data_IF_540640693439
#
_entry.id   IF_540640693439
#
_cell.length_a   1.000
_cell.length_b   1.000
_cell.length_c   1.000
_cell.angle_alpha   90.00
_cell.angle_beta   90.00
_cell.angle_gamma   90.00
#
_symmetry.space_group_name_H-M   'P 1'
#
loop_
_entity.id
_entity.type
_entity.pdbx_description
1 polymer ?
#
# COMPACT_ATOMS: atom_id res chain seq x y z
N UNK A 1 16.17 -42.84 61.03
CA UNK A 1 15.32 -42.41 59.85
C UNK A 1 13.94 -42.48 60.15
N UNK A 2 13.41 -41.48 60.97
CA UNK A 2 13.10 -39.91 60.77
C UNK A 2 11.97 -40.17 59.77
N UNK A 3 10.57 -39.85 59.90
CA UNK A 3 9.89 -38.65 59.66
C UNK A 3 9.45 -38.46 57.78
N UNK A 4 9.05 -37.59 58.00
CA UNK A 4 7.04 -37.37 57.91
C UNK A 4 6.57 -37.11 56.18
N UNK A 5 5.26 -36.43 56.43
CA UNK A 5 4.42 -36.06 55.52
C UNK A 5 3.07 -36.69 55.23
N UNK A 6 1.98 -37.11 55.93
CA UNK A 6 0.71 -35.77 55.97
C UNK A 6 0.15 -35.38 55.30
N UNK A 7 -1.15 -36.18 54.91
CA UNK A 7 -2.06 -35.78 54.36
C UNK A 7 -2.80 -34.60 54.05
N UNK A 8 -3.36 -33.42 52.86
CA UNK A 8 -4.41 -32.67 53.20
C UNK A 8 -4.83 -32.61 51.70
N UNK A 9 -5.92 -33.21 51.76
CA UNK A 9 -7.48 -32.42 52.03
C UNK A 9 -7.88 -31.61 50.49
N UNK A 10 -8.70 -32.34 48.99
CA UNK A 10 -9.08 -31.92 48.43
C UNK A 10 -9.77 -30.44 48.64
N UNK A 11 -10.23 -29.58 47.46
CA UNK A 11 -11.08 -28.76 47.23
C UNK A 11 -11.24 -28.28 45.76
N UNK A 12 -12.18 -29.07 45.86
CA UNK A 12 -13.11 -29.27 44.32
C UNK A 12 -14.09 -27.33 44.64
N UNK A 13 -14.02 -26.61 43.90
CA UNK A 13 -15.40 -25.83 43.60
C UNK A 13 -15.64 -25.71 42.14
N UNK A 14 -16.28 -25.99 41.74
CA UNK A 14 -17.07 -25.20 40.25
C UNK A 14 -17.69 -23.89 41.07
N UNK A 15 -17.70 -23.34 39.62
CA UNK A 15 -18.23 -21.77 40.21
C UNK A 15 -18.35 -21.66 38.35
N UNK A 16 -19.73 -20.71 38.50
CA UNK A 16 -20.26 -20.76 36.93
C UNK A 16 -19.81 -19.68 36.14
N UNK A 17 -19.89 -20.23 35.39
CA UNK A 17 -20.40 -19.10 33.35
C UNK A 17 -19.83 -17.36 33.67
N UNK A 18 -18.96 -17.53 32.77
CA UNK A 18 -18.92 -15.90 32.10
C UNK A 18 -18.74 -16.35 30.62
N UNK A 19 -20.16 -16.10 29.94
CA UNK A 19 -20.41 -16.12 28.44
C UNK A 19 -19.55 -15.24 27.96
N UNK A 20 -18.71 -15.95 27.16
CA UNK A 20 -18.19 -14.80 25.91
C UNK A 20 -17.86 -15.71 24.71
N UNK A 21 -18.83 -15.03 23.59
CA UNK A 21 -18.78 -15.71 22.65
C UNK A 21 -17.61 -15.06 21.28
N UNK A 22 -17.37 -16.47 21.32
CA UNK A 22 -16.09 -15.98 20.33
C UNK A 22 -16.10 -16.99 19.40
N UNK A 23 -16.73 -16.94 18.30
CA UNK A 23 -17.39 -17.97 17.35
C UNK A 23 -15.94 -19.05 16.80
N UNK A 24 -15.62 -19.37 17.31
CA UNK A 24 -14.91 -20.95 16.58
C UNK A 24 -15.79 -21.17 15.51
N UNK A 25 -16.21 -21.61 14.27
CA UNK A 25 -16.67 -22.50 13.41
C UNK A 25 -15.42 -23.44 13.19
N UNK A 26 -15.88 -24.74 13.27
CA UNK A 26 -15.43 -25.92 13.27
C UNK A 26 -14.46 -26.45 11.55
N UNK A 27 -13.48 -26.81 11.69
CA UNK A 27 -12.97 -27.81 10.72
C UNK A 27 -13.68 -28.73 10.53
N UNK A 28 -13.86 -28.99 9.14
CA UNK A 28 -14.38 -30.11 8.24
C UNK A 28 -13.18 -30.84 8.14
N UNK A 29 -12.74 -32.17 9.18
CA UNK A 29 -11.71 -33.12 8.63
C UNK A 29 -12.14 -34.00 7.48
N UNK A 30 -12.21 -33.73 6.01
CA UNK A 30 -11.97 -34.65 5.52
C UNK A 30 -10.70 -34.78 4.92
N UNK A 31 -9.98 -36.03 4.71
CA UNK A 31 -8.86 -36.44 4.52
C UNK A 31 -8.80 -36.97 3.29
N UNK A 32 -8.67 -35.52 2.21
CA UNK A 32 -7.47 -36.09 0.89
C UNK A 32 -5.87 -35.71 1.48
N UNK A 33 -5.55 -37.05 1.12
CA UNK A 33 -4.07 -37.17 1.14
C UNK A 33 -3.40 -35.69 0.66
N UNK A 34 -3.23 -34.47 0.78
CA UNK A 34 -2.52 -33.42 0.15
C UNK A 34 -1.26 -34.07 0.19
N UNK A 35 -0.57 -33.98 -0.92
CA UNK A 35 0.98 -34.12 -1.42
C UNK A 35 1.31 -32.57 -0.81
N UNK A 36 2.80 -32.60 -0.15
CA UNK A 36 3.18 -31.45 -0.03
C UNK A 36 3.77 -30.30 -1.26
N UNK A 37 2.42 -29.78 -1.81
CA UNK A 37 2.92 -29.04 -2.81
C UNK A 37 3.42 -27.64 -2.43
N UNK A 38 4.92 -27.31 -2.70
CA UNK A 38 5.84 -26.34 -2.16
C UNK A 38 5.07 -25.39 -3.23
N UNK A 39 3.95 -25.11 -3.60
CA UNK A 39 3.08 -23.53 -4.50
C UNK A 39 2.27 -23.54 -3.65
N UNK A 40 1.45 -22.43 -3.66
CA UNK A 40 0.02 -22.10 -2.87
C UNK A 40 -0.33 -20.95 -3.56
N UNK A 41 -1.79 -20.71 -3.89
CA UNK A 41 -2.46 -19.88 -4.45
C UNK A 41 -3.00 -18.47 -3.53
N UNK A 42 -2.49 -17.28 -3.62
CA UNK A 42 -3.27 -16.22 -2.63
C UNK A 42 -3.84 -15.34 -3.43
N UNK A 43 -5.04 -15.13 -2.58
CA UNK A 43 -6.29 -14.61 -3.74
C UNK A 43 -6.85 -12.86 -2.72
N UNK A 44 -5.79 -12.47 -2.01
CA UNK A 44 -6.12 -11.31 -1.19
C UNK A 44 -6.98 -11.49 0.05
N UNK A 45 -6.67 -12.50 0.44
CA UNK A 45 -7.87 -12.97 1.53
C UNK A 45 -6.91 -13.55 2.78
N UNK A 46 -6.76 -13.24 4.40
CA UNK A 46 -6.39 -12.90 5.10
C UNK A 46 -4.44 -13.16 5.03
N UNK A 47 -3.77 -14.10 5.52
CA UNK A 47 -2.10 -14.61 5.46
C UNK A 47 -1.85 -15.70 4.87
N UNK A 48 -0.83 -16.20 4.23
CA UNK A 48 -0.51 -17.27 3.56
C UNK A 48 0.86 -17.99 3.93
N UNK A 49 0.96 -18.91 3.81
CA UNK A 49 2.31 -19.71 4.57
C UNK A 49 2.95 -20.02 6.06
N UNK A 50 3.55 -20.75 6.22
CA UNK A 50 5.11 -20.34 5.52
C UNK A 50 5.38 -21.49 4.29
N UNK A 51 5.11 -21.49 3.52
CA UNK A 51 5.81 -22.02 2.44
C UNK A 51 6.97 -21.65 1.21
N UNK A 52 7.18 -22.91 0.31
CA UNK A 52 8.96 -22.39 -0.52
C UNK A 52 7.87 -21.45 -1.65
N UNK A 53 6.99 -21.35 -1.94
CA UNK A 53 6.37 -20.68 -3.39
C UNK A 53 4.99 -20.28 -3.41
N UNK A 54 4.69 -19.24 -3.71
CA UNK A 54 3.05 -18.52 -3.47
C UNK A 54 3.38 -18.09 -4.90
N UNK A 55 1.97 -18.27 -5.77
CA UNK A 55 1.23 -17.79 -6.60
C UNK A 55 0.48 -17.03 -6.30
N UNK A 56 0.09 -15.21 -6.65
CA UNK A 56 -0.47 -14.51 -6.23
C UNK A 56 -1.17 -14.04 -7.37
N UNK A 57 -2.74 -14.28 -7.43
CA UNK A 57 -3.29 -13.88 -8.44
C UNK A 57 -5.03 -13.02 -8.03
N UNK A 58 -5.53 -12.32 -8.70
CA UNK A 58 -6.81 -11.51 -8.35
C UNK A 58 -8.08 -12.42 -8.41
N UNK A 59 -8.94 -12.79 -7.24
CA UNK A 59 -9.86 -13.53 -7.51
C UNK A 59 -11.09 -13.13 -8.58
N UNK A 60 -11.30 -14.28 -9.36
CA UNK A 60 -12.37 -13.50 -10.60
C UNK A 60 -13.51 -12.70 -9.71
N UNK A 61 -14.33 -13.09 -8.36
CA UNK A 61 -15.38 -12.20 -7.63
C UNK A 61 -14.82 -10.68 -7.52
N UNK A 62 -13.13 -10.80 -7.38
CA UNK A 62 -12.84 -9.14 -7.31
C UNK A 62 -12.67 -8.17 -8.25
N UNK A 63 -12.29 -9.20 -9.57
CA UNK A 63 -12.35 -8.55 -11.13
C UNK A 63 -13.33 -8.19 -11.79
N UNK A 64 -14.77 -9.34 -11.39
CA UNK A 64 -16.00 -9.14 -11.61
C UNK A 64 -16.43 -7.77 -10.70
N UNK A 65 -16.15 -7.41 -9.81
CA UNK A 65 -16.24 -6.53 -8.99
C UNK A 65 -15.74 -5.31 -9.35
N UNK A 66 -14.66 -5.33 -10.15
CA UNK A 66 -14.07 -4.04 -10.63
C UNK A 66 -14.97 -3.81 -12.02
N UNK A 67 -15.52 -4.68 -13.05
CA UNK A 67 -16.10 -4.69 -13.83
C UNK A 67 -14.78 -3.82 -14.84
N UNK A 68 -15.56 -2.88 -15.60
CA UNK A 68 -14.37 -2.47 -17.01
C UNK A 68 -12.85 -2.23 -16.26
N UNK A 69 -12.94 -1.57 -15.33
CA UNK A 69 -11.48 -1.43 -14.14
C UNK A 69 -10.54 -2.96 -14.36
N UNK A 70 -10.93 -3.59 -14.28
CA UNK A 70 -10.04 -4.83 -14.55
C UNK A 70 -8.89 -5.43 -15.64
N UNK A 71 -9.49 -4.34 -16.85
CA UNK A 71 -9.01 -4.11 -17.86
C UNK A 71 -7.83 -3.02 -17.73
N UNK A 72 -7.65 -2.61 -16.83
CA UNK A 72 -6.97 -1.40 -16.55
C UNK A 72 -5.75 -1.83 -15.74
N UNK A 73 -5.84 -3.03 -15.48
CA UNK A 73 -4.68 -3.89 -14.28
C UNK A 73 -3.23 -3.81 -15.09
N UNK A 74 -2.34 -3.54 -14.54
CA UNK A 74 -0.87 -3.71 -15.27
C UNK A 74 0.11 -4.69 -14.72
N UNK A 75 -0.46 -5.15 -13.54
CA UNK A 75 0.58 -6.86 -13.09
C UNK A 75 -0.90 -7.20 -12.36
N UNK A 76 -0.83 -8.47 -13.30
CA UNK A 76 -2.41 -9.32 -13.20
C UNK A 76 -1.98 -10.65 -12.39
N UNK A 77 -0.42 -10.94 -12.05
CA UNK A 77 -0.12 -12.26 -11.07
C UNK A 77 1.41 -11.60 -11.02
N UNK A 78 1.41 -12.33 -9.57
CA UNK A 78 2.90 -12.68 -9.38
C UNK A 78 3.23 -13.62 -8.58
N UNK A 79 4.18 -14.02 -8.58
CA UNK A 79 4.62 -15.24 -7.82
C UNK A 79 6.29 -15.37 -7.12
N UNK A 80 5.81 -15.78 -5.78
CA UNK A 80 6.96 -15.48 -5.32
C UNK A 80 7.88 -16.66 -4.65
N UNK A 81 9.40 -16.41 -4.91
CA UNK A 81 9.54 -17.55 -4.72
C UNK A 81 11.04 -17.61 -4.30
N UNK A 82 11.46 -18.37 -3.01
CA UNK A 82 13.07 -17.95 -2.34
C UNK A 82 14.40 -17.87 -3.14
N UNK A 83 14.94 -17.09 -3.01
CA UNK A 83 16.31 -16.91 -4.34
C UNK A 83 16.99 -17.34 -3.17
N UNK A 84 17.87 -18.42 -3.83
CA UNK A 84 19.02 -18.98 -2.96
C UNK A 84 20.46 -18.20 -2.83
N UNK A 85 20.66 -17.86 -1.81
CA UNK A 85 21.89 -17.10 -1.40
C UNK A 85 23.24 -18.01 -1.44
N UNK A 86 24.61 -17.72 -1.57
CA UNK A 86 25.71 -18.02 -0.98
C UNK A 86 26.44 -17.66 0.37
N UNK A 87 25.30 -16.23 0.66
CA UNK A 87 25.89 -16.27 2.25
C UNK A 87 23.98 -16.41 2.79
N UNK A 88 24.64 -16.47 4.00
CA UNK A 88 23.69 -16.71 5.09
C UNK A 88 23.34 -15.38 5.83
N UNK A 89 23.73 -14.25 5.47
CA UNK A 89 23.72 -12.69 6.16
C UNK A 89 22.36 -12.53 5.96
N UNK A 90 21.89 -12.70 4.55
CA UNK A 90 20.70 -11.69 4.07
C UNK A 90 19.65 -13.56 3.18
N UNK A 91 18.28 -12.73 3.34
CA UNK A 91 17.76 -13.93 2.50
C UNK A 91 17.28 -12.93 1.31
N UNK A 92 16.79 -13.66 0.32
CA UNK A 92 16.74 -13.23 -1.23
C UNK A 92 14.91 -13.57 -1.04
N UNK A 93 13.96 -13.05 -1.91
CA UNK A 93 13.19 -13.76 -3.46
C UNK A 93 13.04 -13.27 -4.36
N UNK A 94 13.03 -14.32 -5.33
CA UNK A 94 12.19 -13.83 -6.42
C UNK A 94 10.92 -13.27 -6.74
N UNK A 95 11.08 -12.27 -7.45
CA UNK A 95 9.31 -11.95 -7.54
C UNK A 95 9.30 -11.48 -9.27
N UNK A 96 8.70 -12.66 -9.57
CA UNK A 96 8.11 -12.76 -11.09
C UNK A 96 6.90 -11.92 -11.25
N UNK A 97 6.35 -10.98 -12.16
CA UNK A 97 5.84 -10.40 -12.54
C UNK A 97 4.77 -10.64 -13.90
N UNK A 98 3.45 -10.94 -13.89
CA UNK A 98 2.59 -10.72 -15.00
C UNK A 98 2.04 -9.46 -15.40
N UNK A 99 2.73 -9.26 -16.61
CA UNK A 99 2.42 -7.72 -16.80
C UNK A 99 1.33 -8.20 -17.57
N UNK A 100 0.11 -7.33 -18.02
CA UNK A 100 -0.70 -6.73 -19.29
C UNK A 100 0.02 -6.20 -20.29
N UNK A 101 -0.69 -6.07 -21.31
CA UNK A 101 -0.69 -5.61 -22.72
C UNK A 101 0.12 -4.40 -22.17
N UNK A 102 1.08 -3.71 -22.61
CA UNK A 102 1.64 -2.36 -22.68
C UNK A 102 2.01 -1.60 -21.58
N UNK A 103 1.82 -2.99 -20.29
CA UNK A 103 2.38 -2.09 -18.81
C UNK A 103 3.77 -2.15 -18.47
N UNK A 104 4.54 -2.20 -19.13
CA UNK A 104 6.05 -1.83 -18.88
C UNK A 104 5.75 -0.75 -18.82
N UNK A 105 5.72 -0.26 -20.29
CA UNK A 105 5.94 1.09 -21.27
C UNK A 105 4.95 1.67 -20.08
N UNK A 106 3.76 1.27 -19.74
CA UNK A 106 2.97 2.64 -19.17
C UNK A 106 3.59 2.29 -17.36
N UNK A 107 4.14 1.60 -16.83
CA UNK A 107 5.13 1.76 -15.59
C UNK A 107 6.32 3.07 -15.91
N UNK A 108 7.32 2.71 -17.02
CA UNK A 108 8.12 3.25 -17.41
C UNK A 108 7.77 4.94 -17.92
N UNK A 109 6.60 5.42 -18.09
CA UNK A 109 6.12 6.35 -18.51
C UNK A 109 6.49 7.54 -17.30
N UNK A 110 6.89 8.35 -17.70
CA UNK A 110 6.99 9.78 -16.83
C UNK A 110 5.63 9.78 -15.72
N UNK A 111 5.93 10.33 -14.90
CA UNK A 111 4.35 10.47 -13.83
C UNK A 111 4.06 11.93 -14.23
N UNK A 112 3.04 11.98 -15.11
CA UNK A 112 3.05 13.50 -15.91
C UNK A 112 1.51 13.83 -14.02
N UNK A 113 2.47 14.64 -13.30
CA UNK A 113 1.77 14.80 -12.47
C UNK A 113 0.50 16.16 -13.03
N UNK A 114 -0.27 16.39 -12.76
CA UNK A 114 -1.08 16.82 -13.55
C UNK A 114 -1.39 17.89 -12.02
N UNK A 115 -0.90 18.68 -11.79
CA UNK A 115 -1.44 19.89 -10.73
C UNK A 115 -2.54 20.77 -11.36
N UNK A 116 -3.11 20.92 -12.24
CA UNK A 116 -3.81 21.89 -12.91
C UNK A 116 -5.44 20.79 -12.85
N UNK A 117 -5.08 19.90 -12.70
CA UNK A 117 -6.58 18.86 -11.86
C UNK A 117 -6.49 18.73 -10.52
N UNK A 118 -5.74 18.80 -9.97
CA UNK A 118 -5.65 18.76 -8.37
C UNK A 118 -6.82 19.48 -7.58
N UNK A 119 -7.37 19.05 -6.50
CA UNK A 119 -7.82 19.51 -5.51
C UNK A 119 -6.92 20.22 -4.84
N UNK A 120 -7.50 21.08 -3.77
CA UNK A 120 -6.80 21.50 -2.58
C UNK A 120 -6.18 20.69 -1.79
N UNK A 121 -6.76 19.55 -1.28
CA UNK A 121 -6.24 18.49 -0.66
C UNK A 121 -5.03 17.81 -0.97
N UNK A 122 -5.46 17.33 -2.74
CA UNK A 122 -4.31 16.38 -3.34
C UNK A 122 -3.27 17.29 -3.46
N UNK A 123 -3.45 19.04 -3.57
CA UNK A 123 -2.34 19.80 -4.08
C UNK A 123 -1.68 19.73 -2.92
N UNK A 124 -1.90 19.58 -1.30
CA UNK A 124 -1.51 20.11 -0.16
C UNK A 124 -0.64 18.36 0.12
N UNK A 125 -1.29 17.66 -0.19
CA UNK A 125 -1.01 16.04 -0.11
C UNK A 125 -0.08 15.83 -1.04
N UNK A 126 0.57 16.69 -2.09
CA UNK A 126 1.57 16.02 -3.17
C UNK A 126 2.89 16.12 -2.67
N UNK A 127 3.48 16.99 -1.76
CA UNK A 127 4.86 17.09 -1.55
C UNK A 127 4.54 18.11 -0.15
N UNK A 128 5.82 17.62 1.00
CA UNK A 128 5.88 18.58 2.10
C UNK A 128 6.28 20.43 1.41
N UNK A 129 6.69 20.35 0.39
CA UNK A 129 6.83 22.06 -0.35
C UNK A 129 5.50 22.41 -0.54
N UNK A 130 5.05 21.43 -1.33
CA UNK A 130 3.24 22.04 -1.74
C UNK A 130 2.49 21.99 -0.79
N UNK A 131 2.22 21.39 0.07
CA UNK A 131 1.69 21.89 1.60
C UNK A 131 2.32 23.16 2.14
N UNK A 132 3.45 23.40 2.77
CA UNK A 132 4.10 24.52 3.05
C UNK A 132 3.65 25.94 2.58
N UNK A 133 3.41 25.59 1.28
CA UNK A 133 3.36 26.82 0.29
C UNK A 133 1.84 27.55 0.47
N UNK A 134 1.44 26.10 0.43
CA UNK A 134 -0.40 26.51 0.07
C UNK A 134 -0.55 26.99 1.86
N UNK A 135 0.25 26.25 3.25
CA UNK A 135 -0.38 27.11 4.48
C UNK A 135 0.14 28.28 4.41
N UNK A 136 1.10 28.63 3.54
CA UNK A 136 1.61 30.28 3.73
C UNK A 136 0.73 30.98 2.80
N UNK A 137 0.14 30.72 2.19
CA UNK A 137 -0.92 31.65 0.96
C UNK A 137 -2.23 31.68 1.56
N UNK A 138 -2.43 30.92 2.66
CA UNK A 138 -3.82 30.95 2.90
C UNK A 138 -3.12 31.87 4.38
N UNK A 139 -2.25 31.68 5.32
CA UNK A 139 -2.19 32.65 5.93
C UNK A 139 -1.92 34.44 5.38
N UNK A 140 -1.25 34.28 4.09
CA UNK A 140 -0.68 35.49 3.89
C UNK A 140 -2.59 36.06 2.98
N UNK A 141 -3.29 35.22 2.81
CA UNK A 141 -4.40 36.18 2.29
C UNK A 141 -5.45 36.19 3.89
N UNK A 142 -5.15 36.28 4.93
CA UNK A 142 -5.71 36.91 5.87
C UNK A 142 -6.27 35.72 7.05
N UNK A 143 -6.09 34.38 6.89
CA UNK A 143 -6.38 33.09 7.23
C UNK A 143 -5.73 33.32 8.22
N UNK A 144 -6.12 33.19 10.09
CA UNK A 144 -6.32 32.43 11.18
C UNK A 144 -5.55 30.98 11.20
N UNK A 145 -6.14 29.91 10.60
CA UNK A 145 -5.90 28.21 10.41
C UNK A 145 -4.89 28.26 9.58
N UNK A 146 -4.48 26.82 9.24
CA UNK A 146 -4.08 26.45 8.42
C UNK A 146 -5.14 25.65 7.46
N UNK A 147 -3.99 24.94 6.10
CA UNK A 147 -5.16 24.71 5.21
C UNK A 147 -6.01 23.47 5.37
N UNK A 148 -5.00 22.24 6.07
CA UNK A 148 -5.64 21.41 6.83
C UNK A 148 -6.90 21.62 7.67
N UNK A 149 -7.02 22.39 8.39
CA UNK A 149 -8.00 22.91 9.23
C UNK A 149 -9.35 23.51 8.65
N UNK A 150 -8.87 24.31 7.30
CA UNK A 150 -9.53 24.44 6.96
C UNK A 150 -10.48 23.58 5.35
N UNK A 151 -9.74 22.75 5.13
CA UNK A 151 -10.52 21.11 4.34
C UNK A 151 -11.41 20.70 5.28
N UNK A 152 -10.77 20.36 6.56
CA UNK A 152 -11.04 19.66 7.24
C UNK A 152 -13.06 20.01 8.06
N UNK A 153 -13.03 21.16 7.26
CA UNK A 153 -14.60 22.25 7.65
C UNK A 153 -15.48 21.60 6.09
N UNK A 154 -16.30 21.16 6.15
CA UNK A 154 -17.61 20.84 5.24
C UNK A 154 -17.86 22.13 4.26
N UNK A 155 -16.79 23.06 4.75
CA UNK A 155 -17.01 24.68 4.10
C UNK A 155 -16.44 25.14 3.13
N UNK A 156 -15.60 23.99 2.53
CA UNK A 156 -14.63 24.58 1.46
C UNK A 156 -14.93 24.70 0.07
N UNK A 157 -16.90 24.62 -0.24
CA UNK A 157 -17.47 25.15 -0.85
C UNK A 157 -16.87 26.85 -1.03
N UNK A 158 -17.07 27.78 0.26
CA UNK A 158 -16.90 28.88 -0.13
C UNK A 158 -15.51 29.34 -0.63
N UNK A 159 -14.71 28.54 -1.13
CA UNK A 159 -13.61 29.24 -2.27
C UNK A 159 -13.92 28.77 -3.95
N UNK A 160 -14.98 28.47 -3.75
CA UNK A 160 -16.05 28.42 -5.11
C UNK A 160 -16.90 29.63 -4.95
N UNK A 161 -17.51 30.27 -4.17
CA UNK A 161 -17.97 31.39 -4.13
C UNK A 161 -17.38 32.19 -4.99
N UNK A 162 -18.64 33.38 -5.49
CA UNK A 162 -18.32 34.70 -5.87
C UNK A 162 -18.25 35.50 -4.60
N UNK A 163 -17.29 36.78 -5.38
CA UNK A 163 -17.43 37.97 -4.19
C UNK A 163 -18.62 38.09 -4.13
N UNK A 164 -18.97 38.58 -3.09
CA UNK A 164 -20.34 39.40 -2.92
C UNK A 164 -20.74 38.88 -1.00
N UNK A 165 -21.85 39.80 -0.75
CA UNK A 165 -22.01 39.43 0.92
C UNK A 165 -22.49 38.07 1.30
N UNK A 166 -23.10 37.29 0.91
CA UNK A 166 -23.00 35.74 0.92
C UNK A 166 -21.92 35.02 1.16
N UNK A 167 -20.95 35.67 0.40
CA UNK A 167 -19.41 35.00 0.76
C UNK A 167 -18.97 35.40 2.05
N UNK A 168 -19.13 36.73 2.17
CA UNK A 168 -18.81 37.82 3.46
C UNK A 168 -19.10 36.96 4.74
N UNK A 169 -20.30 37.23 5.20
CA UNK A 169 -21.46 36.43 5.85
C UNK A 169 -20.71 35.02 6.16
N UNK A 170 -20.74 34.11 5.40
CA UNK A 170 -20.02 32.73 5.56
C UNK A 170 -18.70 32.88 6.35
N UNK A 171 -17.72 33.57 5.88
CA UNK A 171 -16.74 34.05 5.74
C UNK A 171 -16.70 34.51 7.47
N UNK A 172 -17.84 34.86 7.88
CA UNK A 172 -17.76 36.10 9.19
C UNK A 172 -18.39 34.60 10.26
N UNK A 173 -19.66 33.40 9.82
CA UNK A 173 -19.57 32.54 10.74
C UNK A 173 -18.52 31.57 10.42
N UNK A 174 -17.17 31.42 10.12
CA UNK A 174 -16.21 30.85 10.59
C UNK A 174 -15.21 31.60 11.21
N UNK A 175 -15.01 32.80 10.88
CA UNK A 175 -14.15 33.47 12.00
C UNK A 175 -12.96 33.43 11.08
N UNK A 176 -13.56 33.67 9.77
CA UNK A 176 -12.52 34.25 8.62
C UNK A 176 -12.95 35.15 8.20
N UNK A 177 -12.83 36.53 8.86
CA UNK A 177 -13.04 37.88 8.88
C UNK A 177 -12.10 38.63 8.04
N UNK A 178 -12.08 39.23 6.90
CA UNK A 178 -10.60 39.66 6.24
C UNK A 178 -9.63 38.59 5.09
N UNK A 179 -10.62 37.15 5.50
CA UNK A 179 -9.74 36.15 4.34
C UNK A 179 -10.15 36.71 2.97
N UNK A 180 -8.84 37.15 2.17
CA UNK A 180 -9.10 37.36 0.68
C UNK A 180 -9.16 36.11 -0.02
N UNK A 181 -10.32 35.23 -0.77
CA UNK A 181 -10.46 33.88 -0.46
C UNK A 181 -10.06 34.24 -2.44
N UNK A 182 -9.83 35.71 -2.95
CA UNK A 182 -9.76 35.58 -4.23
C UNK A 182 -8.09 35.56 -4.74
N UNK A 183 -7.35 36.33 -3.78
CA UNK A 183 -6.04 36.49 -3.21
C UNK A 183 -5.35 34.64 -2.98
N UNK A 184 -6.19 34.39 -2.54
CA UNK A 184 -5.38 32.53 -2.36
C UNK A 184 -6.15 31.86 -3.06
N UNK A 185 -7.16 32.00 -4.19
CA UNK A 185 -7.38 31.09 -5.03
C UNK A 185 -6.28 31.45 -6.39
N UNK A 186 -5.84 33.00 -6.70
CA UNK A 186 -5.05 33.31 -7.46
C UNK A 186 -3.72 32.88 -6.83
N UNK A 187 -3.11 32.67 -5.97
CA UNK A 187 -2.28 32.00 -5.35
C UNK A 187 -1.89 30.62 -5.29
N UNK A 188 -3.17 30.22 -5.24
CA UNK A 188 -3.43 28.48 -5.50
C UNK A 188 -2.76 28.31 -6.86
N UNK A 189 -3.54 28.91 -7.71
CA UNK A 189 -3.16 28.94 -9.32
C UNK A 189 -1.40 28.59 -9.81
N UNK A 190 -0.75 29.98 -9.28
CA UNK A 190 0.36 30.38 -9.81
C UNK A 190 1.28 29.10 -8.88
N UNK A 191 0.67 28.92 -7.59
CA UNK A 191 1.49 27.31 -7.02
C UNK A 191 1.27 26.60 -8.00
N UNK A 192 0.47 26.14 -8.44
CA UNK A 192 -0.10 24.78 -9.72
C UNK A 192 0.84 25.05 -11.25
N UNK A 193 1.22 26.18 -11.58
CA UNK A 193 1.80 27.17 -12.41
C UNK A 193 3.39 26.57 -12.43
N UNK A 194 3.77 27.13 -11.20
CA UNK A 194 5.34 27.22 -10.88
C UNK A 194 5.28 25.56 -10.20
N UNK A 195 4.70 24.41 -9.91
CA UNK A 195 4.67 23.44 -9.77
C UNK A 195 4.98 22.31 -11.23
N UNK A 196 4.08 23.08 -11.83
CA UNK A 196 4.04 22.32 -13.26
C UNK A 196 5.72 22.64 -13.89
N UNK A 197 5.77 23.89 -14.05
CA UNK A 197 7.24 23.93 -14.50
C UNK A 197 8.34 23.64 -13.49
N UNK A 198 8.19 23.37 -12.65
CA UNK A 198 9.61 22.92 -12.40
C UNK A 198 9.75 21.69 -11.54
N UNK A 199 8.23 20.88 -12.09
CA UNK A 199 8.34 19.36 -12.04
C UNK A 199 9.51 18.88 -12.64
N UNK A 200 10.80 17.93 -11.91
CA UNK A 200 11.42 17.40 -12.38
C UNK A 200 11.13 16.18 -13.53
N UNK A 201 11.67 17.20 -14.99
CA UNK A 201 11.12 15.86 -15.96
C UNK A 201 11.49 14.64 -15.68
N UNK A 202 10.97 13.82 -15.76
CA UNK A 202 11.37 12.79 -14.88
C UNK A 202 12.07 12.08 -16.53
N UNK A 203 13.08 11.43 -16.55
CA UNK A 203 13.76 11.55 -17.78
C UNK A 203 12.79 10.49 -18.07
N UNK A 204 12.20 10.75 -19.73
CA UNK A 204 11.38 10.39 -20.60
C UNK A 204 11.90 8.78 -20.87
N UNK A 205 13.25 8.98 -20.95
CA UNK A 205 13.47 8.14 -21.27
C UNK A 205 14.01 6.68 -20.53
N UNK A 206 13.93 7.23 -19.09
CA UNK A 206 13.99 5.95 -17.79
C UNK A 206 12.67 4.79 -18.14
N UNK A 207 14.27 3.74 -18.04
CA UNK A 207 13.89 2.30 -17.32
C UNK A 207 12.64 2.25 -16.38
N UNK A 208 11.73 1.31 -16.11
CA UNK A 208 11.13 0.72 -15.05
C UNK A 208 11.68 0.46 -14.11
N UNK A 209 13.30 -0.13 -14.40
CA UNK A 209 14.55 -0.41 -13.09
C UNK A 209 14.67 0.61 -12.59
N UNK A 210 14.90 2.00 -13.56
CA UNK A 210 15.11 3.84 -13.00
C UNK A 210 14.32 4.10 -11.97
N UNK A 211 12.72 3.94 -12.77
CA UNK A 211 11.93 4.14 -11.91
C UNK A 211 11.59 3.81 -10.72
N UNK A 212 11.68 2.12 -10.78
CA UNK A 212 11.82 1.47 -9.57
C UNK A 212 13.15 1.75 -8.67
N UNK A 213 14.03 2.72 -9.01
CA UNK A 213 15.15 2.54 -8.06
C UNK A 213 15.98 1.43 -7.58
N UNK A 214 15.91 0.53 -8.79
CA UNK A 214 16.32 -0.81 -8.18
C UNK A 214 17.93 -0.71 -9.15
N UNK A 215 18.71 -1.43 -8.81
CA UNK A 215 19.78 -2.08 -9.40
C UNK A 215 19.57 -3.08 -10.77
N UNK A 216 20.45 -3.25 -11.45
CA UNK A 216 20.26 -4.29 -12.30
C UNK A 216 20.69 -5.73 -11.78
N UNK A 217 19.81 -6.89 -12.07
CA UNK A 217 19.71 -7.66 -12.09
C UNK A 217 21.71 -8.89 -11.97
N UNK A 218 21.70 -8.47 -12.94
CA UNK A 218 23.49 -9.13 -13.18
C UNK A 218 24.38 -8.01 -12.25
N UNK A 219 23.91 -7.16 -11.60
CA UNK A 219 24.76 -6.62 -10.00
C UNK A 219 24.46 -7.67 -9.01
N UNK A 220 23.70 -8.03 -9.15
CA UNK A 220 23.72 -9.11 -7.45
C UNK A 220 24.76 -9.98 -7.60
N UNK A 221 25.31 -10.16 -6.51
CA UNK A 221 26.23 -10.86 -5.94
C UNK A 221 25.75 -11.80 -4.89
N UNK A 222 25.64 -13.47 -5.42
CA UNK A 222 25.13 -13.80 -4.39
C UNK A 222 25.83 -14.21 -2.81
N UNK A 223 27.65 -13.99 -3.50
CA UNK A 223 28.06 -14.46 -2.30
C UNK A 223 28.77 -13.56 -1.56
N UNK A 224 28.11 -12.14 -1.68
CA UNK A 224 28.57 -10.69 -0.59
C UNK A 224 27.24 -10.07 -0.84
N UNK A 225 25.63 -10.33 -0.75
CA UNK A 225 25.04 -10.06 -1.06
C UNK A 225 24.89 -8.36 -0.25
N UNK A 226 24.59 -7.16 -1.46
CA UNK A 226 23.80 -5.97 -0.33
C UNK A 226 22.45 -5.77 -0.50
N UNK A 227 21.86 -5.74 0.67
CA UNK A 227 20.19 -5.15 0.58
C UNK A 227 19.89 -4.33 -0.25
N UNK A 228 18.95 -4.86 -1.09
CA UNK A 228 17.81 -3.87 -1.87
C UNK A 228 17.53 -4.39 -3.08
N UNK A 229 16.76 -3.88 -4.20
CA UNK A 229 16.05 -4.24 -5.32
C UNK A 229 16.89 -4.74 -6.34
N UNK A 230 16.74 -5.68 -6.85
CA UNK A 230 17.75 -5.95 -8.18
C UNK A 230 16.55 -6.76 -9.40
N UNK A 231 16.68 -5.88 -10.16
CA UNK A 231 15.69 -6.01 -11.25
C UNK A 231 15.91 -6.40 -13.12
N UNK A 232 15.81 -7.60 -13.57
CA UNK A 232 15.51 -7.76 -15.07
C UNK A 232 15.43 -6.37 -15.45
N UNK A 233 16.04 -6.81 -16.57
CA UNK A 233 16.42 -5.54 -18.24
C UNK A 233 14.53 -5.34 -18.21
N UNK A 234 14.12 -6.73 -18.53
CA UNK A 234 12.65 -6.39 -19.10
C UNK A 234 11.58 -6.17 -17.48
N UNK A 235 11.40 -6.01 -16.53
CA UNK A 235 11.27 -6.05 -15.22
C UNK A 235 10.41 -7.25 -14.35
N UNK A 236 10.78 -8.32 -15.88
CA UNK A 236 9.50 -9.48 -15.05
C UNK A 236 10.39 -10.02 -13.88
N UNK A 237 11.49 -10.01 -13.52
CA UNK A 237 11.97 -10.77 -12.41
C UNK A 237 12.29 -10.05 -11.67
N UNK A 238 12.04 -9.48 -10.18
CA UNK A 238 12.92 -8.94 -9.25
C UNK A 238 13.49 -10.05 -8.37
N UNK A 239 14.46 -9.60 -7.46
CA UNK A 239 15.55 -10.48 -6.58
C UNK A 239 15.02 -9.00 -5.57
N UNK A 240 14.49 -9.14 -4.35
CA UNK A 240 14.69 -8.84 -3.24
C UNK A 240 15.66 -9.22 -2.33
N UNK A 241 16.54 -8.64 -1.81
CA UNK A 241 17.34 -8.61 -0.94
C UNK A 241 17.24 -8.15 0.28
N UNK A 242 17.29 -8.90 1.61
CA UNK A 242 16.58 -8.03 2.67
C UNK A 242 17.58 -9.21 3.71
N UNK A 243 17.04 -8.63 5.00
CA UNK A 243 17.11 -9.41 6.20
C UNK A 243 16.62 -10.94 6.54
N UNK A 244 17.06 -11.91 6.93
CA UNK A 244 16.27 -13.18 7.04
C UNK A 244 15.35 -12.85 8.34
N UNK A 245 13.84 -12.86 8.12
CA UNK A 245 12.97 -12.93 9.27
C UNK A 245 13.49 -14.58 10.66
N UNK A 246 13.02 -13.26 11.07
CA UNK A 246 12.93 -14.39 12.41
C UNK A 246 12.28 -15.32 12.81
N UNK A 247 10.20 -14.60 12.63
CA UNK A 247 9.47 -15.19 12.67
C UNK A 247 8.65 -15.19 11.75
N UNK A 248 7.79 -15.99 11.18
CA UNK A 248 6.80 -15.62 10.04
C UNK A 248 6.42 -14.81 9.55
N UNK A 249 5.74 -14.34 10.97
CA UNK A 249 4.38 -13.21 10.91
C UNK A 249 4.73 -11.72 11.97
N UNK A 250 6.80 -11.67 11.63
CA UNK A 250 7.49 -10.40 11.86
C UNK A 250 6.60 -8.94 11.55
N UNK A 251 6.58 -8.07 12.16
CA UNK A 251 5.97 -6.60 12.06
C UNK A 251 7.23 -5.93 12.12
N UNK A 252 8.26 -6.01 11.72
CA UNK A 252 9.58 -5.40 11.69
C UNK A 252 9.60 -4.72 10.06
N UNK A 253 9.52 -2.90 9.77
CA UNK A 253 10.10 -2.73 8.18
C UNK A 253 11.55 -3.60 7.52
N UNK A 254 12.61 -4.13 8.78
CA UNK A 254 13.49 -4.19 8.34
C UNK A 254 13.87 -5.77 7.51
N UNK A 255 12.76 -6.75 7.86
CA UNK A 255 12.77 -7.98 7.51
C UNK A 255 11.46 -8.41 6.67
N UNK A 256 11.06 -7.47 6.25
CA UNK A 256 9.62 -7.52 5.75
C UNK A 256 9.74 -6.86 4.05
N UNK A 257 9.15 -7.18 3.12
CA UNK A 257 9.15 -6.96 1.60
C UNK A 257 7.50 -6.61 1.34
N UNK A 258 7.50 -5.26 0.43
CA UNK A 258 6.14 -5.16 -0.02
C UNK A 258 6.13 -5.02 -1.62
N UNK A 259 5.37 -5.68 -2.07
CA UNK A 259 5.05 -5.43 -3.81
C UNK A 259 3.96 -5.02 -3.99
N UNK A 260 3.65 -3.92 -4.33
CA UNK A 260 2.65 -3.98 -5.30
C UNK A 260 1.85 -3.19 -6.59
N UNK A 261 0.74 -4.12 -6.64
CA UNK A 261 -0.12 -3.67 -8.42
C UNK A 261 -0.39 -2.98 -8.38
N UNK A 262 0.08 -2.36 -9.47
CA UNK A 262 -0.90 -0.76 -10.29
C UNK A 262 -1.74 -0.77 -11.23
N UNK A 263 -2.78 0.17 -11.10
CA UNK A 263 -3.62 0.20 -12.03
C UNK A 263 -3.86 0.98 -12.95
N UNK A 264 -4.03 1.55 -14.08
CA UNK A 264 -4.63 3.10 -14.73
C UNK A 264 -6.00 3.29 -14.78
N UNK A 265 -6.27 4.06 -13.77
CA UNK A 265 -7.61 4.59 -13.70
C UNK A 265 -7.87 5.42 -15.22
N UNK A 266 -9.31 5.48 -15.29
CA UNK A 266 -10.22 6.39 -16.45
C UNK A 266 -10.31 7.83 -15.81
N UNK A 267 -9.39 8.73 -16.11
CA UNK A 267 -9.15 10.33 -15.67
C UNK A 267 -8.06 10.46 -15.10
N UNK A 268 -7.02 9.40 -14.83
CA UNK A 268 -5.83 9.33 -13.96
C UNK A 268 -4.82 9.66 -14.85
N UNK A 269 -3.91 10.27 -14.49
CA UNK A 269 -2.42 10.75 -15.25
C UNK A 269 -1.31 9.92 -15.31
N UNK A 270 -1.48 9.08 -14.29
CA UNK A 270 -0.43 8.15 -13.82
C UNK A 270 -1.19 6.94 -13.06
N UNK A 271 -0.14 5.72 -13.35
CA UNK A 271 -0.63 4.54 -12.80
C UNK A 271 -0.89 4.78 -11.31
N UNK A 272 -1.72 4.25 -10.76
CA UNK A 272 -2.47 4.54 -9.38
C UNK A 272 -1.63 2.91 -8.71
N UNK A 273 -1.75 2.65 -7.50
CA UNK A 273 -1.38 1.64 -6.62
C UNK A 273 -2.62 1.16 -6.07
N UNK A 274 -2.97 -0.35 -6.51
CA UNK A 274 -4.09 -0.92 -6.56
C UNK A 274 -4.30 -1.89 -5.49
N UNK A 275 -3.66 -2.99 -5.35
CA UNK A 275 -3.27 -3.71 -4.75
C UNK A 275 -1.47 -3.54 -3.45
N UNK A 276 -1.65 -4.67 -2.77
CA UNK A 276 -0.28 -4.67 -2.54
C UNK A 276 -0.49 -6.14 -1.17
N UNK A 277 0.71 -7.03 -1.57
CA UNK A 277 0.98 -7.60 -0.33
C UNK A 277 2.41 -7.22 0.44
N UNK A 278 2.59 -7.51 1.29
CA UNK A 278 3.53 -7.64 2.95
C UNK A 278 4.10 -9.00 2.85
N UNK A 279 5.02 -9.38 2.87
CA UNK A 279 5.53 -10.53 2.75
C UNK A 279 7.11 -10.63 3.66
N UNK A 280 7.29 -11.98 4.26
CA UNK A 280 8.76 -12.17 4.85
C UNK A 280 9.25 -13.34 4.53
N UNK A 281 10.73 -13.52 4.62
CA UNK A 281 11.17 -14.94 4.18
C UNK A 281 12.49 -15.24 4.93
N UNK A 282 12.17 -16.47 5.51
CA UNK A 282 12.69 -16.97 6.57
C UNK A 282 14.12 -17.76 6.19
N UNK A 283 15.38 -18.14 6.86
CA UNK A 283 16.31 -18.18 6.08
C UNK A 283 16.25 -19.87 6.38
N UNK A 284 15.12 -20.37 6.39
CA UNK A 284 15.31 -21.93 5.69
C UNK A 284 14.69 -21.90 4.13
N UNK A 285 14.41 -20.55 3.60
CA UNK A 285 13.62 -20.60 2.37
C UNK A 285 12.16 -20.61 2.76
N UNK A 286 11.70 -20.39 3.36
CA UNK A 286 9.73 -20.14 3.87
C UNK A 286 9.52 -18.87 3.59
N UNK A 287 8.38 -18.83 3.14
CA UNK A 287 8.06 -17.32 2.42
C UNK A 287 6.79 -17.34 3.59
N UNK A 288 6.18 -15.92 4.01
CA UNK A 288 5.09 -15.77 4.16
C UNK A 288 4.25 -14.47 4.02
N UNK A 289 3.22 -14.36 3.97
CA UNK A 289 2.45 -13.21 3.45
C UNK A 289 1.48 -12.86 4.68
N UNK A 290 2.08 -11.84 5.14
CA UNK A 290 2.06 -10.91 6.52
C UNK A 290 0.59 -10.23 6.30
N UNK A 291 0.30 -9.28 5.33
CA UNK A 291 -0.69 -8.50 5.24
C UNK A 291 -0.86 -8.31 3.86
N UNK A 292 -2.05 -7.75 3.80
CA UNK A 292 -2.72 -7.92 2.00
C UNK A 292 -3.55 -7.01 1.89
N UNK A 293 -3.82 -5.79 1.08
CA UNK A 293 -5.42 -5.00 0.69
C UNK A 293 -5.38 -4.91 -0.74
N UNK A 294 -6.61 -4.99 -1.31
CA UNK A 294 -7.04 -4.05 -2.03
C UNK A 294 -7.46 -2.79 -1.67
N UNK A 295 -7.14 -1.88 -2.66
CA UNK A 295 -7.28 -0.12 -2.72
C UNK A 295 -8.68 -0.10 -3.34
N UNK A 296 -9.58 0.95 -2.24
CA UNK A 296 -10.87 0.90 -3.00
C UNK A 296 -11.67 -0.46 -2.94
N UNK A 297 -11.49 -1.82 -2.78
CA UNK A 297 -12.23 -2.50 -2.42
C UNK A 297 -12.23 -3.47 -0.89
N UNK A 298 -12.91 -4.22 -0.43
CA UNK A 298 -13.88 -5.05 0.15
C UNK A 298 -13.99 -6.38 0.85
N UNK A 299 -13.47 -7.15 1.16
CA UNK A 299 -14.31 -8.56 1.52
C UNK A 299 -15.87 -8.33 2.50
N UNK A 300 -17.26 -8.42 2.33
CA UNK A 300 -18.04 -8.61 2.85
C UNK A 300 -17.67 -10.14 3.96
N UNK A 301 -18.53 -10.12 5.10
CA UNK A 301 -18.87 -10.93 5.72
C UNK A 301 -19.05 -12.66 5.45
N UNK A 302 -19.35 -12.41 4.26
CA UNK A 302 -19.86 -13.62 3.30
C UNK A 302 -18.76 -14.32 2.11
N UNK A 303 -17.47 -12.74 2.23
CA UNK A 303 -16.58 -13.26 1.35
C UNK A 303 -16.91 -12.56 0.07
N UNK A 304 -17.71 -11.60 -0.02
CA UNK A 304 -17.69 -11.21 -1.67
C UNK A 304 -17.17 -9.32 -1.47
N UNK A 305 -16.78 -9.47 -2.79
CA UNK A 305 -15.76 -8.18 -2.77
C UNK A 305 -17.05 -6.92 -3.53
N UNK A 306 -16.43 -6.16 -2.66
CA UNK A 306 -17.52 -4.51 -2.95
C UNK A 306 -16.91 -3.36 -3.08
N UNK A 307 -16.92 -2.38 -3.92
CA UNK A 307 -16.65 -1.42 -3.72
C UNK A 307 -16.35 -0.41 -2.39
N UNK A 308 -15.80 0.28 -2.03
CA UNK A 308 -15.58 1.16 -0.91
C UNK A 308 -16.55 2.20 -1.11
#
# INVERSE_FOLDING_TARGET
MSQRHLSFVALLAAGALLSGCSGGVSSPSDGANHSPDSNQTFTFSGTLGPVESIHVEFPKPLLDAMGADADNLLVTAVDLKAHKLDSAKYCAVDVTRTFAKGAVETLSAPKKVDYQSMSLLDLWASSDEAGQRLDALLKDSGASMSVKELLATDRGFILKMPAGPDRDARLQDIGLEGFDVDAFNAGVQKLKDELSASTPKSDPTATLLEREGAKPLSELNEASPEPGRYMSDDASVITDVMKCAVEPFANSTSDTAVETMRITKTGSSSPEDFAYLRFTIMKDGKITITDSNVLGFQQDSSGNWLKK
#
